data_IF_985966800597
#
_entry.id   IF_985966800597
#
_cell.length_a   1.000
_cell.length_b   1.000
_cell.length_c   1.000
_cell.angle_alpha   90.00
_cell.angle_beta   90.00
_cell.angle_gamma   90.00
#
_symmetry.space_group_name_H-M   'P 1'
#
loop_
_entity.id
_entity.type
_entity.pdbx_description
1 polymer ?
#
# COMPACT_ATOMS: atom_id res chain seq x y z
N UNK A 1 -6.74 8.85 -5.08
CA UNK A 1 -6.90 9.96 -4.82
C UNK A 1 -6.38 10.27 -3.14
N UNK A 2 -6.50 11.59 -2.73
CA UNK A 2 -6.19 11.76 -1.32
C UNK A 2 -7.02 13.22 -0.99
N UNK A 3 -6.81 13.00 0.34
CA UNK A 3 -7.32 14.92 1.07
C UNK A 3 -5.97 15.12 1.90
N UNK A 4 -5.77 16.41 1.22
CA UNK A 4 -4.37 17.20 2.33
C UNK A 4 -4.87 17.91 3.74
N UNK A 5 -4.54 18.04 4.56
CA UNK A 5 -4.25 18.62 5.86
C UNK A 5 -2.96 19.57 6.42
N UNK A 6 -3.23 20.25 7.48
CA UNK A 6 -1.81 20.64 8.10
C UNK A 6 -1.58 19.96 8.89
N UNK A 7 -1.58 18.34 8.63
CA UNK A 7 -1.04 17.52 9.75
C UNK A 7 -0.39 16.97 8.91
N UNK A 8 0.64 15.95 9.93
CA UNK A 8 1.33 14.72 8.98
C UNK A 8 0.45 13.62 8.05
N UNK A 9 -0.37 13.36 9.09
CA UNK A 9 -1.48 12.26 8.34
C UNK A 9 -2.42 12.74 7.56
N UNK A 10 -2.25 12.08 6.13
CA UNK A 10 -3.07 12.64 5.20
C UNK A 10 -3.74 11.37 4.56
N UNK A 11 -5.10 11.07 4.26
CA UNK A 11 -6.10 10.34 3.61
C UNK A 11 -5.75 10.02 2.18
N UNK A 12 -5.88 8.97 1.64
CA UNK A 12 -5.97 7.94 0.60
C UNK A 12 -7.50 7.11 0.25
N UNK A 13 -7.39 6.94 -0.52
CA UNK A 13 -8.35 6.10 -1.52
C UNK A 13 -8.15 5.94 -3.34
N UNK A 14 -8.34 4.35 -3.26
CA UNK A 14 -8.54 3.84 -4.43
C UNK A 14 -9.71 3.39 -4.91
N UNK A 15 -10.33 3.83 -6.34
CA UNK A 15 -11.63 4.04 -6.66
C UNK A 15 -11.39 3.39 -8.34
N UNK A 16 -12.56 2.52 -8.70
CA UNK A 16 -12.37 2.21 -9.93
C UNK A 16 -13.75 2.63 -10.95
N UNK A 17 -13.64 3.20 -11.73
CA UNK A 17 -14.06 3.70 -12.67
C UNK A 17 -13.82 2.95 -14.17
N UNK A 18 -14.63 2.79 -15.40
CA UNK A 18 -14.68 2.13 -16.70
C UNK A 18 -14.59 3.18 -17.53
N UNK A 19 -14.20 2.24 -18.89
CA UNK A 19 -14.20 3.15 -19.68
C UNK A 19 -15.03 2.12 -21.06
N UNK A 20 -16.36 3.13 -21.50
CA UNK A 20 -17.15 2.42 -22.41
C UNK A 20 -16.46 2.25 -23.79
N UNK A 21 -16.89 1.94 -24.54
CA UNK A 21 -16.89 1.41 -26.21
C UNK A 21 -16.55 2.43 -26.99
N UNK A 22 -17.17 3.84 -26.17
CA UNK A 22 -16.89 5.12 -27.04
C UNK A 22 -15.58 5.40 -26.27
N UNK A 23 -15.19 5.38 -25.13
CA UNK A 23 -13.48 5.74 -24.53
C UNK A 23 -13.81 6.75 -23.04
N UNK A 24 -15.25 6.56 -22.95
CA UNK A 24 -15.73 7.81 -22.53
C UNK A 24 -15.78 6.89 -20.98
N UNK A 25 -15.51 7.70 -20.10
CA UNK A 25 -15.38 7.14 -18.62
C UNK A 25 -16.85 7.18 -17.73
N UNK A 26 -16.71 6.11 -17.35
CA UNK A 26 -18.18 5.95 -16.70
C UNK A 26 -18.54 5.64 -15.19
N UNK A 27 -19.20 5.83 -14.54
CA UNK A 27 -19.84 5.75 -13.27
C UNK A 27 -20.33 3.74 -13.25
N UNK A 28 -20.72 3.51 -12.00
CA UNK A 28 -21.32 2.45 -11.95
C UNK A 28 -23.05 2.26 -12.22
N UNK A 29 -23.37 3.34 -12.57
CA UNK A 29 -24.90 3.79 -12.89
C UNK A 29 -24.61 3.86 -14.28
N UNK A 30 -23.59 3.60 -15.30
CA UNK A 30 -23.89 4.46 -16.69
C UNK A 30 -24.01 5.42 -16.93
N UNK A 31 -23.67 6.55 -15.97
CA UNK A 31 -23.36 7.85 -15.90
C UNK A 31 -21.93 8.22 -16.51
N UNK A 32 -22.29 9.36 -17.29
CA UNK A 32 -20.84 10.03 -17.49
C UNK A 32 -20.18 10.31 -16.12
N UNK A 33 -18.55 10.05 -15.51
CA UNK A 33 -17.94 10.32 -14.40
C UNK A 33 -17.31 11.22 -14.42
N UNK A 34 -17.24 12.18 -15.56
CA UNK A 34 -16.21 13.27 -15.91
C UNK A 34 -17.17 14.95 -15.92
N UNK A 35 -16.89 15.71 -15.08
CA UNK A 35 -17.48 16.35 -15.48
C UNK A 35 -17.15 17.36 -16.60
N UNK A 36 -17.66 18.71 -16.73
CA UNK A 36 -17.42 19.75 -17.80
C UNK A 36 -15.74 20.03 -18.16
N UNK A 37 -15.22 20.09 -16.51
CA UNK A 37 -13.99 20.39 -16.74
C UNK A 37 -13.20 19.62 -16.68
N UNK A 38 -13.39 18.47 -16.84
CA UNK A 38 -12.31 17.22 -16.87
C UNK A 38 -11.88 15.99 -15.85
N UNK A 39 -12.80 17.08 -15.13
CA UNK A 39 -12.59 15.83 -13.64
C UNK A 39 -13.39 14.94 -12.84
N UNK A 40 -13.19 14.22 -12.07
CA UNK A 40 -14.43 13.33 -11.32
C UNK A 40 -15.48 13.95 -11.01
N UNK A 41 -16.53 13.72 -11.33
CA UNK A 41 -17.85 14.53 -10.90
C UNK A 41 -18.26 14.34 -9.84
N UNK A 42 -18.32 14.87 -8.39
CA UNK A 42 -18.94 14.68 -7.42
C UNK A 42 -20.36 13.41 -7.33
N UNK A 43 -20.87 13.93 -8.06
CA UNK A 43 -22.17 12.73 -7.99
C UNK A 43 -21.65 11.78 -8.97
N UNK A 44 -20.73 11.05 -9.63
CA UNK A 44 -20.33 10.00 -9.77
C UNK A 44 -20.07 8.89 -8.69
N UNK A 45 -21.05 7.88 -8.80
CA UNK A 45 -20.98 6.46 -8.27
C UNK A 45 -19.57 5.46 -8.49
N UNK A 46 -18.73 5.93 -8.00
CA UNK A 46 -17.31 4.69 -8.54
C UNK A 46 -17.70 3.34 -8.10
N UNK A 47 -16.91 2.58 -9.08
CA UNK A 47 -17.64 0.56 -9.26
C UNK A 47 -17.52 0.08 -7.61
N UNK A 48 -16.58 0.51 -7.00
CA UNK A 48 -16.05 -0.47 -6.17
C UNK A 48 -16.64 0.12 -4.72
N UNK A 49 -17.53 1.02 -4.53
CA UNK A 49 -18.57 1.58 -3.70
C UNK A 49 -20.11 1.05 -3.60
N UNK A 50 -20.69 0.79 -2.71
CA UNK A 50 -22.09 0.27 -2.09
C UNK A 50 -22.67 1.32 -2.76
N UNK A 51 -23.68 0.90 -3.38
CA UNK A 51 -25.36 1.85 -3.80
C UNK A 51 -25.65 2.56 -2.93
N UNK A 52 -25.49 2.08 -1.81
CA UNK A 52 -26.31 2.94 -0.26
C UNK A 52 -25.17 3.95 0.14
N UNK A 53 -23.78 3.59 0.03
CA UNK A 53 -22.83 5.33 0.30
C UNK A 53 -23.11 6.30 -0.91
N UNK A 54 -23.31 5.71 -1.90
CA UNK A 54 -23.42 6.76 -2.99
C UNK A 54 -24.56 7.16 -2.85
N UNK A 55 -25.97 6.86 -2.88
CA UNK A 55 -26.92 7.24 -3.11
C UNK A 55 -26.92 8.16 -1.01
N UNK A 56 -26.62 7.70 -0.08
CA UNK A 56 -26.59 8.78 0.92
C UNK A 56 -25.34 10.09 0.72
N UNK A 57 -24.22 10.19 -0.11
CA UNK A 57 -23.62 11.20 0.01
C UNK A 57 -24.25 12.47 -0.27
N UNK A 58 -24.12 13.22 -0.07
CA UNK A 58 -24.40 14.71 -0.31
C UNK A 58 -24.63 14.98 -1.30
N UNK A 59 -23.55 14.92 -2.24
CA UNK A 59 -23.33 15.13 -4.01
C UNK A 59 -24.25 14.34 -4.85
N UNK A 60 -24.52 13.13 -4.45
CA UNK A 60 -25.25 12.14 -5.05
C UNK A 60 -24.66 10.71 -5.24
N UNK A 61 -22.95 10.49 -5.30
CA UNK A 61 -21.78 10.02 -5.33
C UNK A 61 -20.90 10.15 -4.59
N UNK A 62 -19.82 9.30 -4.64
CA UNK A 62 -18.53 9.19 -4.09
C UNK A 62 -17.03 9.75 -4.67
N UNK A 63 -17.67 10.17 -6.22
CA UNK A 63 -16.24 10.32 -7.04
C UNK A 63 -15.22 11.41 -6.54
N UNK A 64 -15.29 12.75 -5.58
CA UNK A 64 -14.36 12.94 -5.37
C UNK A 64 -14.55 13.03 -3.80
N UNK A 65 -14.96 12.46 -3.41
CA UNK A 65 -14.76 12.31 -1.33
C UNK A 65 -14.24 11.21 -1.21
N UNK A 66 -12.73 11.68 -0.74
CA UNK A 66 -11.92 10.84 -0.52
C UNK A 66 -12.53 9.76 0.38
N UNK A 67 -13.10 9.96 1.51
CA UNK A 67 -13.77 9.18 2.52
C UNK A 67 -14.67 8.51 2.97
N UNK A 68 -15.17 8.67 1.57
CA UNK A 68 -16.26 7.12 0.94
C UNK A 68 -16.03 6.44 -0.28
N UNK A 69 -16.37 5.52 -0.09
CA UNK A 69 -16.45 4.53 -1.35
C UNK A 69 -15.24 4.06 -1.23
N UNK A 70 -15.15 3.27 -2.54
CA UNK A 70 -13.99 2.68 -3.37
C UNK A 70 -13.25 1.64 -2.13
N UNK A 71 -12.28 1.89 -2.68
CA UNK A 71 -11.13 0.43 -1.37
C UNK A 71 -10.94 0.71 0.20
N UNK A 72 -11.22 1.95 0.33
CA UNK A 72 -11.32 2.58 1.67
C UNK A 72 -12.72 1.83 2.41
N UNK A 73 -13.54 2.16 1.76
CA UNK A 73 -14.85 1.23 2.10
C UNK A 73 -15.10 -0.23 2.68
N UNK A 74 -14.22 -0.62 1.61
CA UNK A 74 -13.77 -2.09 2.10
C UNK A 74 -13.33 -2.40 2.95
N UNK A 75 -11.92 -1.78 3.28
CA UNK A 75 -10.88 -1.68 3.86
C UNK A 75 -11.47 -1.45 5.48
N UNK A 76 -12.27 -0.35 5.25
CA UNK A 76 -12.59 -0.15 7.13
C UNK A 76 -14.14 -1.16 7.29
N UNK A 77 -14.51 -1.56 6.30
CA UNK A 77 -15.82 -2.56 6.75
C UNK A 77 -14.94 -4.13 6.91
N UNK A 78 -13.96 -4.66 6.74
CA UNK A 78 -12.86 -5.36 7.51
C UNK A 78 -12.92 -5.40 8.41
N UNK A 79 -13.13 -6.68 8.92
CA UNK A 79 -12.89 -7.23 10.84
C UNK A 79 -11.56 -7.56 10.66
N UNK A 80 -11.29 -8.29 9.98
CA UNK A 80 -9.43 -8.56 9.98
C UNK A 80 -8.32 -8.35 8.78
N UNK A 81 -8.19 -7.19 8.81
CA UNK A 81 -6.42 -7.04 7.81
C UNK A 81 -5.61 -7.87 8.25
N UNK A 82 -5.17 -8.43 6.72
CA UNK A 82 -4.30 -8.78 7.11
C UNK A 82 -2.59 -7.82 6.53
N UNK A 83 -2.36 -7.34 7.86
CA UNK A 83 -1.23 -6.94 8.19
C UNK A 83 -0.25 -7.73 7.88
N UNK A 84 0.91 -7.67 7.24
CA UNK A 84 2.30 -8.28 6.88
C UNK A 84 3.38 -7.69 7.32
N UNK A 85 4.87 -8.09 7.62
CA UNK A 85 6.10 -7.23 7.86
C UNK A 85 6.95 -7.96 7.28
N UNK A 86 8.08 -7.69 7.46
CA UNK A 86 9.48 -8.25 7.36
C UNK A 86 10.17 -8.57 8.44
N UNK A 87 10.18 -9.57 9.13
CA UNK A 87 11.24 -9.70 10.32
C UNK A 87 12.42 -9.93 10.52
N UNK A 88 12.97 -9.69 9.18
CA UNK A 88 14.69 -10.17 9.08
C UNK A 88 14.76 -8.91 7.63
N UNK A 89 16.31 -8.20 7.48
CA UNK A 89 16.36 -7.43 6.84
C UNK A 89 16.88 -7.86 5.51
N UNK A 90 16.97 -9.01 5.25
CA UNK A 90 17.34 -10.03 4.36
C UNK A 90 15.99 -10.38 3.69
N UNK A 91 16.23 -11.42 2.34
CA UNK A 91 14.88 -11.61 2.04
C UNK A 91 14.06 -12.77 2.23
N UNK A 92 13.07 -12.89 2.46
CA UNK A 92 12.15 -14.00 2.95
C UNK A 92 10.56 -13.62 3.05
N UNK A 93 9.98 -15.09 3.15
CA UNK A 93 8.55 -14.49 3.43
C UNK A 93 8.44 -13.38 4.22
N UNK A 94 7.39 -12.53 3.83
CA UNK A 94 6.28 -11.87 5.19
C UNK A 94 5.61 -12.39 5.77
N UNK A 95 5.22 -11.97 7.30
CA UNK A 95 4.88 -12.88 8.53
C UNK A 95 3.19 -11.56 8.71
N UNK A 96 2.74 -12.31 9.47
CA UNK A 96 1.87 -10.88 9.57
C UNK A 96 2.06 -10.23 11.04
N UNK A 97 2.13 -8.96 10.66
CA UNK A 97 2.28 -7.84 11.93
C UNK A 97 2.18 -8.20 13.06
N UNK A 98 2.76 -8.52 13.93
CA UNK A 98 3.45 -8.96 15.30
C UNK A 98 4.36 -7.91 15.97
N UNK A 99 4.06 -7.88 17.75
CA UNK A 99 5.43 -7.30 18.22
C UNK A 99 6.80 -7.69 18.30
N UNK A 100 6.81 -9.44 18.12
CA UNK A 100 7.58 -10.28 17.98
C UNK A 100 8.44 -10.11 16.91
N UNK A 101 7.72 -9.48 15.37
CA UNK A 101 7.90 -9.39 13.91
C UNK A 101 8.64 -8.39 13.69
N UNK A 102 8.46 -7.72 14.56
CA UNK A 102 8.81 -5.85 14.92
C UNK A 102 10.31 -6.13 15.44
N UNK A 103 10.08 -6.83 16.75
CA UNK A 103 11.50 -6.96 17.60
C UNK A 103 12.30 -7.63 17.00
N UNK A 104 12.00 -8.77 16.11
CA UNK A 104 13.06 -9.76 15.33
C UNK A 104 13.68 -8.37 13.79
N UNK A 105 12.99 -7.66 13.86
CA UNK A 105 13.47 -6.87 12.89
C UNK A 105 14.21 -6.15 13.19
N UNK A 106 14.40 -5.48 14.41
CA UNK A 106 14.83 -4.56 14.43
C UNK A 106 16.32 -5.00 15.57
N UNK A 107 15.99 -6.44 16.33
CA UNK A 107 17.12 -6.88 16.95
C UNK A 107 16.53 -6.84 18.54
N UNK A 108 15.76 -6.10 19.15
CA UNK A 108 15.05 -6.19 20.31
C UNK A 108 14.09 -5.41 21.11
N UNK A 109 13.56 -5.13 22.17
CA UNK A 109 12.63 -4.50 22.02
C UNK A 109 12.86 -2.95 22.76
N UNK A 110 13.89 -2.86 23.06
CA UNK A 110 14.76 -1.59 23.54
C UNK A 110 14.93 -0.63 22.07
N UNK A 111 15.57 -0.95 21.29
CA UNK A 111 15.47 -0.53 19.96
C UNK A 111 14.30 -0.15 19.43
N UNK A 112 13.23 -1.15 19.13
CA UNK A 112 12.07 -1.18 18.92
C UNK A 112 11.38 0.33 19.39
N UNK A 113 11.39 -0.02 20.83
CA UNK A 113 10.69 1.68 21.46
C UNK A 113 11.40 3.00 21.17
N UNK A 114 12.77 2.75 21.06
CA UNK A 114 13.59 3.97 20.79
C UNK A 114 13.56 4.21 19.27
N UNK A 115 13.79 3.15 18.29
CA UNK A 115 13.33 3.87 16.37
C UNK A 115 11.73 4.05 16.65
N UNK A 116 10.66 4.01 16.99
CA UNK A 116 9.24 4.75 16.98
C UNK A 116 9.42 6.00 17.54
N UNK A 117 10.56 6.08 18.99
CA UNK A 117 10.09 7.42 19.90
C UNK A 117 9.50 7.56 20.70
N UNK A 118 9.08 5.74 21.06
CA UNK A 118 8.00 6.21 22.56
C UNK A 118 8.26 6.14 23.46
N UNK A 119 7.22 6.80 24.49
CA UNK A 119 7.49 7.60 25.97
C UNK A 119 7.77 6.22 26.59
N UNK A 120 8.74 6.52 27.77
CA UNK A 120 8.68 5.63 29.10
C UNK A 120 6.86 5.23 29.57
N UNK A 121 6.86 3.92 29.32
CA UNK A 121 5.64 3.09 30.11
C UNK A 121 4.51 2.95 28.61
N UNK A 122 4.83 3.55 27.51
CA UNK A 122 4.03 3.39 26.70
C UNK A 122 4.14 1.58 26.04
N UNK A 123 2.82 1.46 25.76
CA UNK A 123 2.94 -0.06 25.29
C UNK A 123 2.73 -0.10 23.80
N UNK A 124 3.70 -1.10 23.34
CA UNK A 124 3.94 -2.18 22.04
C UNK A 124 2.31 -1.76 21.15
N UNK A 125 1.61 -2.67 22.47
CA UNK A 125 0.43 -3.20 21.75
C UNK A 125 -0.35 -2.19 21.33
N UNK A 126 -0.58 -0.80 21.78
CA UNK A 126 -1.03 0.60 21.44
C UNK A 126 -0.58 0.50 19.81
N UNK A 127 0.77 0.59 19.54
CA UNK A 127 1.42 1.26 18.15
C UNK A 127 1.28 -0.53 17.30
N UNK A 128 1.00 -1.47 17.72
CA UNK A 128 1.01 -2.54 16.92
C UNK A 128 -0.84 -2.62 16.69
N UNK A 129 -1.64 -2.56 17.28
CA UNK A 129 -3.16 -2.18 17.18
C UNK A 129 -3.32 -0.95 15.89
N UNK A 130 -3.02 0.25 16.61
CA UNK A 130 -3.05 1.40 15.62
C UNK A 130 -2.36 0.87 14.19
N UNK A 131 -1.34 0.28 14.20
CA UNK A 131 -0.97 -0.18 12.48
C UNK A 131 -1.71 -0.81 11.98
N UNK A 132 -2.57 -1.58 12.79
CA UNK A 132 -3.87 -2.75 11.95
C UNK A 132 -5.28 -2.12 11.42
N UNK A 133 -4.52 -0.70 12.07
CA UNK A 133 -5.99 0.44 11.30
C UNK A 133 -6.68 0.40 12.67
N UNK A 134 -6.89 -0.05 13.61
CA UNK A 134 -7.75 0.24 14.91
C UNK A 134 -7.30 1.35 15.48
N UNK A 135 -8.69 2.50 15.49
CA UNK A 135 -8.79 3.83 16.27
C UNK A 135 -8.46 3.70 17.64
N UNK A 136 -6.94 3.46 18.10
CA UNK A 136 -6.71 3.37 19.70
C UNK A 136 -7.26 4.54 20.49
N UNK A 137 -7.03 5.87 19.56
CA UNK A 137 -6.77 6.94 20.29
C UNK A 137 -8.23 7.68 20.14
N UNK A 138 -9.13 7.17 19.63
CA UNK A 138 -10.70 7.57 19.61
C UNK A 138 -10.52 8.93 18.74
N UNK A 139 -9.56 9.09 17.23
CA UNK A 139 -9.79 10.08 16.65
C UNK A 139 -10.67 11.03 15.87
N UNK A 140 -11.73 9.81 15.75
CA UNK A 140 -13.03 10.49 15.59
C UNK A 140 -13.98 10.99 16.52
N UNK A 141 -13.54 10.97 18.10
CA UNK A 141 -14.01 11.03 18.95
C UNK A 141 -15.80 10.58 19.69
N UNK A 142 -15.91 9.33 18.69
CA UNK A 142 -16.95 8.66 18.62
C UNK A 142 -17.02 7.60 19.95
N UNK A 143 -16.25 7.24 20.85
CA UNK A 143 -16.02 6.66 22.00
C UNK A 143 -16.06 4.98 21.66
N UNK A 144 -15.31 4.83 19.97
CA UNK A 144 -15.32 3.00 19.72
C UNK A 144 -13.77 3.18 19.58
N UNK A 145 -13.11 3.13 20.30
CA UNK A 145 -11.21 2.62 19.99
C UNK A 145 -11.04 1.36 19.58
N UNK A 146 -12.14 0.28 19.15
CA UNK A 146 -12.27 -1.04 18.14
C UNK A 146 -12.25 -0.79 16.73
N UNK A 147 -12.62 0.31 16.17
CA UNK A 147 -13.42 0.47 15.13
C UNK A 147 -11.89 0.34 14.41
N UNK A 148 -12.24 0.66 12.92
CA UNK A 148 -10.81 0.66 11.63
C UNK A 148 -10.95 2.42 11.43
N UNK A 149 -10.10 3.07 11.62
CA UNK A 149 -9.65 4.15 10.85
C UNK A 149 -9.87 4.65 9.83
N UNK A 150 -10.92 5.41 9.30
CA UNK A 150 -11.22 6.36 8.13
C UNK A 150 -9.85 6.57 6.84
N UNK A 151 -8.92 6.59 8.09
CA UNK A 151 -7.85 7.07 7.17
C UNK A 151 -6.46 5.81 6.91
N UNK A 152 -7.08 4.44 7.26
CA UNK A 152 -6.45 3.51 7.54
C UNK A 152 -5.27 3.53 5.92
N UNK A 153 -5.57 3.51 4.66
CA UNK A 153 -4.97 3.57 3.82
C UNK A 153 -3.92 4.80 3.42
N UNK A 154 -3.67 5.54 4.20
CA UNK A 154 -3.40 6.66 3.79
C UNK A 154 -3.07 7.29 2.48
N UNK A 155 -2.62 8.23 2.45
CA UNK A 155 -1.85 9.13 0.78
C UNK A 155 -1.41 7.92 0.17
N UNK A 156 -1.58 8.38 -1.16
CA UNK A 156 -0.76 7.72 -2.32
C UNK A 156 0.18 8.50 -2.53
N UNK A 157 0.43 9.80 -2.12
CA UNK A 157 0.54 11.35 -3.01
C UNK A 157 1.64 11.17 -4.57
N UNK A 158 2.83 10.30 -4.25
CA UNK A 158 3.35 9.90 -5.56
C UNK A 158 3.35 8.81 -5.90
N UNK A 159 3.13 7.71 -5.38
CA UNK A 159 2.88 6.13 -5.81
C UNK A 159 1.71 6.23 -6.72
N UNK A 160 2.03 5.50 -8.03
CA UNK A 160 1.21 5.18 -8.93
C UNK A 160 0.84 4.03 -8.82
N UNK A 161 -0.62 3.59 -8.87
CA UNK A 161 -1.14 2.26 -8.79
C UNK A 161 -0.58 1.69 -9.54
N UNK A 162 0.38 0.07 -9.67
CA UNK A 162 0.46 -0.56 -10.43
C UNK A 162 -0.63 -2.15 -10.52
N UNK A 163 -1.38 -1.97 -11.59
CA UNK A 163 -2.62 -2.82 -11.69
C UNK A 163 -1.59 -4.11 -12.73
N UNK A 164 -2.14 -5.32 -12.61
CA UNK A 164 -1.28 -7.05 -12.53
C UNK A 164 -2.70 -7.68 -13.04
N UNK A 165 -2.80 -8.42 -13.64
CA UNK A 165 -3.71 -9.10 -14.32
C UNK A 165 -2.90 -10.82 -14.27
N UNK A 166 -3.77 -11.34 -13.01
CA UNK A 166 -3.21 -12.88 -12.78
C UNK A 166 -4.68 -13.34 -13.35
N UNK A 167 -4.19 -14.78 -14.27
CA UNK A 167 -5.35 -15.90 -14.22
C UNK A 167 -5.59 -16.91 -13.49
N UNK A 168 -5.97 -17.72 -13.88
CA UNK A 168 -6.65 -19.02 -13.00
C UNK A 168 -7.05 -18.89 -11.74
N UNK A 169 -8.26 -17.98 -12.19
CA UNK A 169 -9.28 -16.91 -11.14
C UNK A 169 -8.57 -16.13 -10.58
N UNK A 170 -7.03 -15.94 -9.80
CA UNK A 170 -6.04 -14.85 -9.45
C UNK A 170 -7.12 -13.20 -9.73
N UNK A 171 -7.39 -12.65 -10.60
CA UNK A 171 -8.37 -11.52 -10.78
C UNK A 171 -7.39 -10.68 -11.20
N UNK A 172 -7.46 -9.36 -11.25
CA UNK A 172 -6.75 -8.30 -11.36
C UNK A 172 -6.13 -7.69 -9.77
N UNK A 173 -5.09 -7.75 -9.75
CA UNK A 173 -4.26 -7.18 -8.19
C UNK A 173 -3.53 -5.75 -8.34
N UNK A 174 -4.13 -5.04 -6.99
CA UNK A 174 -3.79 -3.47 -7.37
C UNK A 174 -2.76 -3.21 -6.19
N UNK A 175 -1.13 -3.04 -6.58
CA UNK A 175 -0.15 -2.37 -5.56
C UNK A 175 -0.71 -1.04 -5.53
N UNK A 176 -0.22 -0.45 -4.21
CA UNK A 176 -0.23 0.77 -4.32
C UNK A 176 0.71 1.50 -2.95
N UNK A 177 1.64 1.92 -3.10
CA UNK A 177 1.84 2.35 -1.90
C UNK A 177 1.53 3.88 -0.93
N UNK A 178 1.61 3.96 -0.23
CA UNK A 178 1.20 5.19 0.66
C UNK A 178 2.16 5.67 1.58
N UNK A 179 1.77 7.22 2.17
CA UNK A 179 2.64 7.47 2.83
C UNK A 179 2.81 7.36 4.26
N UNK A 180 1.51 6.35 4.86
CA UNK A 180 1.44 5.60 6.34
C UNK A 180 2.49 4.40 6.04
N UNK A 181 3.41 4.49 5.46
CA UNK A 181 4.45 3.43 5.67
C UNK A 181 4.02 2.03 4.86
N UNK A 182 2.88 1.78 3.79
CA UNK A 182 2.49 0.60 3.44
C UNK A 182 2.77 0.36 2.15
N UNK A 183 2.82 -0.41 1.88
CA UNK A 183 2.24 -1.11 0.12
C UNK A 183 1.16 -1.98 0.27
N UNK A 184 0.16 -1.32 -0.17
CA UNK A 184 -1.47 -2.42 -0.46
C UNK A 184 -1.16 -3.14 -1.54
N UNK A 185 -1.59 -4.54 -1.36
CA UNK A 185 -2.37 -5.11 -2.00
C UNK A 185 -3.73 -5.29 -2.40
N UNK A 186 -4.14 -4.71 -3.37
CA UNK A 186 -6.13 -4.72 -3.41
C UNK A 186 -6.43 -5.83 -4.67
N UNK A 187 -7.35 -6.58 -4.30
CA UNK A 187 -7.94 -7.42 -5.16
C UNK A 187 -9.15 -7.02 -6.06
N UNK A 188 -8.91 -6.60 -6.77
CA UNK A 188 -10.38 -6.10 -7.89
C UNK A 188 -11.16 -7.66 -8.30
N UNK A 189 -12.18 -7.88 -7.70
CA UNK A 189 -13.06 -8.56 -7.95
C UNK A 189 -14.31 -8.55 -8.95
N UNK A 190 -13.89 -7.16 -9.79
CA UNK A 190 -14.86 -6.55 -10.27
C UNK A 190 -15.77 -5.50 -10.22
N UNK A 191 -16.87 -6.10 -9.48
CA UNK A 191 -17.73 -4.53 -9.03
C UNK A 191 -17.65 -4.42 -7.16
N UNK A 192 -16.34 -5.29 -6.69
CA UNK A 192 -15.84 -4.75 -5.32
C UNK A 192 -14.34 -5.22 -5.41
N UNK A 193 -13.80 -4.90 -4.40
CA UNK A 193 -12.52 -4.40 -3.89
C UNK A 193 -12.17 -5.20 -2.18
N UNK A 194 -11.23 -6.06 -2.29
CA UNK A 194 -10.97 -6.66 -1.08
C UNK A 194 -9.29 -5.81 -0.85
N UNK A 195 -8.97 -6.00 0.15
CA UNK A 195 -7.41 -5.79 0.75
C UNK A 195 -6.87 -7.12 0.77
N UNK A 196 -5.72 -7.56 0.15
CA UNK A 196 -5.27 -8.68 0.18
C UNK A 196 -4.18 -9.32 1.10
N UNK A 197 -3.88 -8.16 1.53
CA UNK A 197 -3.07 -7.94 1.86
C UNK A 197 -2.06 -6.14 2.25
N UNK A 198 -1.36 -5.61 3.34
CA UNK A 198 -0.89 -4.38 3.29
C UNK A 198 0.52 -4.91 3.94
N UNK A 199 1.74 -4.24 3.49
CA UNK A 199 2.72 -4.92 3.94
C UNK A 199 3.58 -3.13 4.65
N UNK A 200 3.91 -3.17 5.69
CA UNK A 200 4.39 -2.31 6.21
C UNK A 200 5.89 -2.58 7.30
N UNK A 201 6.24 -1.75 5.87
CA UNK A 201 7.92 -1.60 6.01
C UNK A 201 8.32 -1.21 7.71
N UNK A 202 9.43 -2.30 7.99
CA UNK A 202 10.10 -2.18 9.72
C UNK A 202 10.81 -0.69 9.37
N UNK A 203 11.68 0.18 8.19
CA UNK A 203 12.43 0.95 7.79
C UNK A 203 11.20 2.43 8.14
N UNK A 204 9.94 2.31 8.20
CA UNK A 204 9.11 2.82 8.62
C UNK A 204 8.90 3.48 10.19
N UNK A 205 9.24 2.88 10.98
CA UNK A 205 9.12 2.61 12.17
C UNK A 205 9.91 4.10 12.82
N UNK A 206 10.53 5.11 12.45
CA UNK A 206 10.65 6.49 13.12
C UNK A 206 9.82 7.36 12.68
N UNK A 207 9.03 7.46 11.97
CA UNK A 207 7.82 7.89 11.33
C UNK A 207 6.40 7.52 12.50
N UNK A 208 6.67 6.67 12.70
CA UNK A 208 4.81 5.90 13.50
C UNK A 208 4.33 6.98 14.63
N UNK A 209 4.97 7.00 15.85
CA UNK A 209 4.89 8.15 16.51
C UNK A 209 4.52 9.18 16.02
N UNK A 210 5.10 10.03 15.09
CA UNK A 210 4.42 10.98 14.29
C UNK A 210 3.40 10.88 13.78
N UNK A 211 3.41 9.84 13.27
CA UNK A 211 1.43 9.20 12.43
C UNK A 211 0.36 9.45 12.86
N UNK A 212 0.75 8.72 14.24
CA UNK A 212 -0.20 8.31 15.41
C UNK A 212 -0.39 9.81 16.17
N UNK A 213 0.41 10.48 16.38
CA UNK A 213 -0.18 11.40 17.12
C UNK A 213 -0.71 12.58 15.94
N UNK A 214 -0.67 12.50 15.05
CA UNK A 214 -1.14 13.52 13.99
C UNK A 214 -1.44 14.62 14.55
N UNK A 215 -0.36 15.46 14.93
CA UNK A 215 -0.30 16.70 15.93
C UNK A 215 -0.12 17.73 14.47
N UNK A 216 -0.58 18.86 14.74
CA UNK A 216 -0.40 20.16 13.83
C UNK A 216 0.65 20.46 13.45
N UNK A 217 1.11 20.06 12.23
CA UNK A 217 2.68 20.56 11.85
C UNK A 217 2.80 21.45 10.39
N UNK A 218 1.57 22.43 10.15
CA UNK A 218 1.52 22.80 9.24
C UNK A 218 1.22 22.48 8.04
N UNK A 219 1.92 21.11 7.72
CA UNK A 219 1.46 20.00 6.37
C UNK A 219 2.13 18.92 6.29
N UNK A 220 1.94 18.37 5.34
CA UNK A 220 2.94 16.95 5.35
C UNK A 220 4.52 16.83 5.09
N UNK A 221 4.76 16.12 6.45
CA UNK A 221 5.71 16.22 6.85
C UNK A 221 6.25 14.72 7.21
N UNK A 222 5.55 13.68 6.93
CA UNK A 222 6.03 12.13 6.82
C UNK A 222 5.47 11.79 6.09
N UNK A 223 6.65 10.99 4.91
CA UNK A 223 6.52 10.17 3.58
C UNK A 223 6.95 8.90 4.01
N UNK A 224 6.47 7.73 3.35
CA UNK A 224 6.47 6.50 3.42
C UNK A 224 6.94 6.18 2.16
N UNK A 225 5.86 4.45 1.72
CA UNK A 225 5.89 4.26 0.38
C UNK A 225 6.05 5.37 -1.10
N UNK A 226 6.44 6.20 -1.00
CA UNK A 226 5.87 7.48 -1.93
C UNK A 226 6.45 7.14 -3.35
N UNK A 227 7.24 6.62 -3.93
CA UNK A 227 8.28 6.05 -4.50
C UNK A 227 7.23 5.69 -6.10
N UNK A 228 7.47 5.79 -7.48
CA UNK A 228 6.16 4.81 -8.14
C UNK A 228 6.96 2.99 -8.17
N UNK A 229 5.84 2.40 -8.77
CA UNK A 229 6.26 1.46 -8.29
C UNK A 229 6.01 0.95 -10.18
N UNK A 230 7.17 -0.41 -10.09
CA UNK A 230 7.89 -0.91 -11.31
C UNK A 230 7.52 -2.39 -11.13
N UNK A 231 6.57 -3.42 -12.00
CA UNK A 231 7.22 -4.74 -12.17
C UNK A 231 7.77 -5.58 -13.53
N UNK A 232 8.80 -6.52 -13.46
CA UNK A 232 8.82 -7.44 -14.29
C UNK A 232 8.28 -8.89 -14.12
N UNK A 233 7.58 -8.74 -15.42
CA UNK A 233 6.61 -10.10 -15.61
C UNK A 233 7.47 -10.93 -16.56
N UNK A 234 7.66 -12.22 -15.93
CA UNK A 234 7.76 -13.34 -16.91
C UNK A 234 6.60 -13.91 -17.46
N UNK A 235 5.81 -14.04 -18.70
CA UNK A 235 5.13 -14.35 -18.84
C UNK A 235 5.49 -15.46 -20.11
N UNK A 236 5.33 -17.05 -19.47
CA UNK A 236 5.82 -17.86 -20.43
C UNK A 236 5.30 -18.30 -21.61
N UNK A 237 4.01 -17.86 -21.95
CA UNK A 237 3.00 -18.54 -22.95
C UNK A 237 2.69 -17.43 -23.71
N UNK A 238 2.82 -15.72 -22.98
CA UNK A 238 2.75 -14.60 -23.50
C UNK A 238 1.32 -14.00 -23.82
N UNK A 239 0.38 -14.56 -22.71
CA UNK A 239 -0.97 -14.25 -22.98
C UNK A 239 -1.22 -13.28 -22.64
N UNK A 240 -0.81 -12.29 -21.66
CA UNK A 240 -1.02 -11.31 -20.76
C UNK A 240 -1.57 -11.55 -19.43
N UNK A 241 -1.68 -12.75 -19.00
CA UNK A 241 -2.03 -13.01 -17.72
C UNK A 241 -1.22 -13.13 -16.83
N UNK A 242 -0.74 -14.01 -15.40
CA UNK A 242 0.21 -14.43 -15.01
C UNK A 242 -0.53 -15.67 -14.17
N UNK A 243 0.05 -16.73 -14.47
CA UNK A 243 -0.47 -18.40 -13.95
C UNK A 243 0.49 -18.73 -13.41
N UNK A 244 0.64 -19.00 -12.07
CA UNK A 244 1.46 -20.52 -11.23
C UNK A 244 1.29 -21.74 -11.85
N UNK A 245 2.36 -22.18 -12.09
CA UNK A 245 3.81 -22.48 -11.21
C UNK A 245 4.64 -21.22 -12.49
N UNK A 246 4.16 -21.61 -13.30
CA UNK A 246 5.37 -20.97 -14.56
C UNK A 246 5.78 -19.55 -15.13
N UNK A 247 4.65 -18.68 -14.40
CA UNK A 247 5.10 -17.14 -14.72
C UNK A 247 5.50 -16.77 -13.51
N UNK A 248 6.17 -15.60 -13.35
CA UNK A 248 7.03 -15.00 -12.35
C UNK A 248 6.64 -13.19 -12.24
N UNK A 249 6.36 -12.64 -11.40
CA UNK A 249 6.30 -11.38 -11.61
C UNK A 249 7.00 -10.99 -9.92
N UNK A 250 7.92 -9.94 -10.68
CA UNK A 250 8.50 -8.62 -9.36
C UNK A 250 8.71 -7.76 -9.28
N UNK A 251 7.74 -7.58 -8.61
CA UNK A 251 7.22 -5.54 -8.07
C UNK A 251 8.93 -5.00 -7.49
N UNK A 252 9.30 -3.87 -7.82
CA UNK A 252 10.26 -3.24 -7.38
C UNK A 252 9.42 -1.61 -7.58
N UNK A 253 10.00 -0.77 -5.74
CA UNK A 253 9.75 0.19 -5.59
C UNK A 253 10.67 1.22 -4.58
N UNK A 254 10.90 2.34 -4.72
CA UNK A 254 11.50 2.97 -4.02
C UNK A 254 10.67 4.10 -2.88
N UNK A 255 11.34 4.32 -1.90
CA UNK A 255 10.59 5.41 -0.94
C UNK A 255 10.51 6.72 -1.34
N UNK A 256 11.28 7.46 -1.83
CA UNK A 256 11.35 8.73 -2.51
C UNK A 256 11.56 9.45 -1.57
N UNK A 257 10.26 10.39 -1.06
CA UNK A 257 11.02 11.35 0.43
C UNK A 257 10.93 10.54 1.13
N UNK A 258 10.24 9.29 1.41
CA UNK A 258 10.17 8.45 2.91
C UNK A 258 11.63 7.59 3.04
N UNK A 259 12.77 8.06 2.04
CA UNK A 259 13.98 7.14 2.73
C UNK A 259 15.27 7.27 1.22
N UNK A 260 15.72 6.61 1.99
CA UNK A 260 17.00 6.17 1.13
C UNK A 260 17.37 4.45 0.98
N UNK A 261 16.09 4.20 0.21
CA UNK A 261 16.05 2.55 0.26
C UNK A 261 15.53 2.13 -0.93
N UNK A 262 15.65 0.94 -1.58
CA UNK A 262 15.09 0.37 -2.53
C UNK A 262 14.83 -1.14 -2.38
N UNK A 263 13.30 -1.58 -2.80
CA UNK A 263 12.78 -2.96 -2.88
C UNK A 263 12.43 -3.61 -3.74
N UNK A 264 12.98 -4.71 -3.70
CA UNK A 264 12.13 -5.56 -4.71
C UNK A 264 11.31 -6.97 -3.71
N UNK A 265 10.53 -7.31 -4.22
CA UNK A 265 9.31 -8.22 -3.83
C UNK A 265 8.81 -9.44 -4.88
N UNK A 266 8.64 -10.46 -4.76
CA UNK A 266 8.48 -11.71 -5.44
C UNK A 266 6.42 -11.67 -4.96
N UNK A 267 6.03 -11.35 -6.14
CA UNK A 267 4.45 -11.27 -6.12
C UNK A 267 3.90 -12.57 -7.36
N UNK A 268 4.70 -13.60 -7.32
CA UNK A 268 4.22 -14.30 -8.77
C UNK A 268 2.93 -15.15 -7.79
N UNK A 269 2.94 -15.48 -6.39
CA UNK A 269 1.99 -15.61 -5.94
C UNK A 269 1.21 -14.20 -5.30
N UNK A 270 -0.23 -13.91 -5.19
CA UNK A 270 -0.23 -12.79 -4.85
C UNK A 270 -0.63 -12.51 -3.99
N UNK A 271 -1.01 -13.88 -3.00
CA UNK A 271 -1.74 -14.24 -1.93
C UNK A 271 -0.56 -14.00 -0.51
N UNK A 272 1.13 -14.70 -1.58
CA UNK A 272 2.05 -15.29 -0.75
C UNK A 272 3.64 -14.41 -1.14
N UNK A 273 3.68 -12.81 -0.70
CA UNK A 273 4.62 -12.16 -1.23
C UNK A 273 5.21 -12.61 -0.14
N UNK A 274 6.84 -12.19 -1.02
CA UNK A 274 7.96 -12.55 -0.38
C UNK A 274 9.01 -11.12 -0.71
N UNK A 275 9.58 -10.76 0.07
CA UNK A 275 10.65 -9.65 -0.16
C UNK A 275 12.06 -10.68 -0.33
N UNK A 276 12.43 -10.50 -1.75
CA UNK A 276 13.70 -10.80 -2.59
C UNK A 276 15.10 -10.17 -1.96
N UNK A 277 15.21 -8.68 -1.65
CA UNK A 277 16.32 -8.02 -1.38
C UNK A 277 15.78 -6.66 -0.80
N UNK A 278 16.11 -5.84 -0.02
CA UNK A 278 16.23 -4.45 -0.16
C UNK A 278 17.99 -3.69 -0.35
N UNK A 279 17.92 -2.43 -0.96
CA UNK A 279 19.52 -1.50 -0.72
C UNK A 279 18.90 -0.80 -0.30
N UNK A 280 20.05 0.17 1.16
CA UNK A 280 20.14 0.87 1.94
C UNK A 280 21.05 2.01 1.60
N UNK A 281 21.22 3.20 2.24
CA UNK A 281 22.33 3.51 2.66
C UNK A 281 23.03 2.95 3.55
N UNK A 282 22.73 2.38 4.65
CA UNK A 282 23.31 1.60 5.80
C UNK A 282 24.17 -0.06 5.13
N UNK A 283 23.41 0.05 4.32
CA UNK A 283 24.44 -1.21 3.27
C UNK A 283 25.63 -0.83 3.44
N UNK A 284 26.48 -2.38 3.52
CA UNK A 284 28.28 -1.54 2.96
C UNK A 284 28.41 -1.44 1.14
N UNK A 285 29.04 0.02 1.62
CA UNK A 285 29.57 0.54 -0.07
C UNK A 285 28.05 1.03 -0.49
N UNK A 286 26.98 1.57 0.09
CA UNK A 286 25.95 2.11 -0.27
C UNK A 286 25.67 3.64 0.49
N UNK A 287 26.77 4.02 1.20
CA UNK A 287 26.28 5.07 1.88
C UNK A 287 26.13 6.62 1.12
N UNK A 288 26.73 6.42 -0.02
CA UNK A 288 26.34 7.62 -0.84
C UNK A 288 24.70 7.20 -1.81
N UNK A 289 23.88 6.91 -1.50
CA UNK A 289 22.69 6.55 -1.73
C UNK A 289 21.85 7.52 -1.09
N UNK A 290 21.19 8.54 -1.91
CA UNK A 290 20.29 9.63 -1.76
C UNK A 290 18.95 8.87 -1.49
N UNK A 291 17.78 9.65 -1.21
CA UNK A 291 16.65 9.44 -1.66
C UNK A 291 16.07 8.83 -2.67
N UNK A 292 15.47 7.97 -2.61
CA UNK A 292 15.29 6.50 -3.94
C UNK A 292 13.82 7.51 -4.83
N UNK A 293 14.62 8.47 -5.23
CA UNK A 293 13.69 9.07 -6.12
C UNK A 293 13.46 9.05 -7.74
N UNK A 294 14.23 7.78 -8.59
CA UNK A 294 14.03 7.01 -9.54
C UNK A 294 12.68 5.77 -9.49
N UNK A 295 12.05 5.71 -10.69
CA UNK A 295 11.22 4.86 -10.77
C UNK A 295 12.29 3.68 -11.36
N UNK A 296 12.14 2.23 -10.43
CA UNK A 296 13.02 1.21 -10.96
C UNK A 296 12.59 0.54 -12.25
N UNK A 297 13.42 0.49 -13.26
CA UNK A 297 13.89 0.35 -14.25
C UNK A 297 14.24 -1.39 -14.45
N UNK A 298 13.74 -2.43 -14.87
CA UNK A 298 14.26 -3.43 -15.34
C UNK A 298 14.50 -3.97 -16.55
N UNK A 299 15.72 -4.15 -16.93
CA UNK A 299 16.54 -4.49 -18.26
C UNK A 299 17.36 -5.92 -18.04
N UNK A 300 17.77 -6.20 -19.30
CA UNK A 300 18.94 -6.90 -19.50
C UNK A 300 20.40 -6.60 -19.31
N UNK A 301 21.00 -7.31 -18.90
CA UNK A 301 22.69 -7.08 -19.15
C UNK A 301 23.49 -7.92 -19.98
N UNK A 302 23.71 -7.41 -21.04
CA UNK A 302 24.18 -8.22 -21.88
C UNK A 302 25.58 -9.00 -21.12
N UNK A 303 25.79 -10.10 -21.17
CA UNK A 303 26.71 -10.98 -20.10
C UNK A 303 26.61 -11.65 -19.22
N UNK A 304 25.82 -10.87 -18.20
CA UNK A 304 25.14 -11.17 -16.62
C UNK A 304 23.63 -12.53 -17.31
N UNK A 305 24.07 -13.89 -16.64
CA UNK A 305 23.41 -14.96 -16.75
C UNK A 305 21.87 -14.46 -16.08
N UNK A 306 20.86 -14.43 -16.54
CA UNK A 306 19.61 -14.60 -15.45
C UNK A 306 19.94 -15.46 -14.07
N UNK A 307 19.70 -14.85 -13.66
CA UNK A 307 19.62 -16.57 -12.03
C UNK A 307 19.30 -17.66 -12.79
N UNK A 308 20.01 -18.48 -12.38
CA UNK A 308 19.69 -20.01 -12.73
C UNK A 308 18.39 -20.33 -11.35
N UNK A 309 17.49 -21.14 -12.15
CA UNK A 309 16.59 -21.34 -11.19
C UNK A 309 16.81 -22.89 -10.75
N UNK A 310 18.33 -22.78 -10.20
CA UNK A 310 18.79 -23.58 -9.22
C UNK A 310 18.46 -23.64 -7.81
N UNK A 311 17.52 -24.44 -7.34
CA UNK A 311 17.34 -24.74 -5.96
C UNK A 311 19.44 -24.55 -4.86
N UNK A 312 19.06 -24.22 -3.80
CA UNK A 312 20.37 -24.80 -3.46
C UNK A 312 19.71 -26.01 -3.11
N UNK A 313 20.74 -26.46 -3.41
CA UNK A 313 20.68 -27.99 -2.65
C UNK A 313 21.55 -28.11 -1.47
N UNK A 314 20.78 -28.63 -0.65
CA UNK A 314 22.06 -29.28 0.69
C UNK A 314 22.22 -28.08 1.33
#
# INVERSE_FOLDING_TARGET
MFLPSDRPRWTGNLKKLRINGDGRVMDQIDRSAINREGAIADSACTIWTSLNTCTRASSGGDGNEVLLGGALEATVAATDRRILTNPQSDAGTLVPLSENALIRAVGDESTLLGLIGAPDGESLTGYINWLRGIDVDDDDENGDTTAIRNDVIGDPLHSKPLALSYGDGGGTRVLMGTNHGYLHMFHDVGESVTESWAYYLPEMLPTLRELRLNAQTGGHTVYGVDGALSAWVMDADADGNIERPDDKVWAFFGLRRGGRAYFALDISDPDAPKRMWSVSHTDPGMSELGQSWSEPVVTRVPGLMPPSSSSPGV
#
